data_IF_553907673067
#
_entry.id   IF_553907673067
#
_cell.length_a   1.000
_cell.length_b   1.000
_cell.length_c   1.000
_cell.angle_alpha   90.00
_cell.angle_beta   90.00
_cell.angle_gamma   90.00
#
_symmetry.space_group_name_H-M   'P 1'
#
loop_
_entity.id
_entity.type
_entity.pdbx_description
1 polymer ?
#
# COMPACT_ATOMS: atom_id res chain seq x y z
N UNK A 1 4.23 15.78 -29.68
CA UNK A 1 4.00 14.28 -29.75
C UNK A 1 2.61 14.03 -29.06
N UNK A 2 1.93 12.90 -28.48
CA UNK A 2 0.83 12.38 -28.04
C UNK A 2 0.81 13.48 -26.99
N UNK A 3 1.41 14.18 -26.00
CA UNK A 3 0.73 15.05 -25.26
C UNK A 3 0.81 16.12 -25.34
N UNK A 4 1.30 16.69 -26.75
CA UNK A 4 0.97 18.40 -27.04
C UNK A 4 -0.02 18.80 -26.52
N UNK A 5 -1.35 17.99 -27.14
CA UNK A 5 -2.79 18.41 -27.36
C UNK A 5 -3.42 17.96 -25.75
N UNK A 6 -2.55 17.83 -24.82
CA UNK A 6 -3.23 17.66 -23.81
C UNK A 6 -3.44 19.22 -22.93
N UNK A 7 -4.33 19.50 -22.60
CA UNK A 7 -4.87 20.36 -21.47
C UNK A 7 -3.81 20.49 -20.07
N UNK A 8 -3.43 21.07 -20.03
CA UNK A 8 -2.28 21.45 -18.87
C UNK A 8 -3.28 22.56 -17.80
N UNK A 9 -3.69 21.99 -16.46
CA UNK A 9 -4.06 22.30 -15.29
C UNK A 9 -2.92 22.57 -14.52
N UNK A 10 -2.33 23.60 -13.96
CA UNK A 10 -1.34 24.17 -12.61
C UNK A 10 -1.77 23.72 -11.16
N UNK A 11 -1.51 22.94 -10.70
CA UNK A 11 -2.60 22.96 -9.26
C UNK A 11 -1.05 22.59 -8.23
N UNK A 12 -0.99 23.42 -7.40
CA UNK A 12 0.03 23.62 -6.60
C UNK A 12 -0.37 22.33 -4.92
N UNK A 13 0.37 21.90 -4.80
CA UNK A 13 -0.23 20.78 -3.68
C UNK A 13 0.26 21.30 -2.06
N UNK A 14 0.70 22.45 -2.34
CA UNK A 14 0.99 23.40 -0.84
C UNK A 14 -0.39 24.61 -1.28
N UNK A 15 -1.31 24.26 -2.25
CA UNK A 15 -2.34 25.67 -2.23
C UNK A 15 -3.67 24.98 -2.16
N UNK A 16 -4.23 24.62 -1.44
CA UNK A 16 -5.64 24.06 -1.02
C UNK A 16 -6.58 24.49 -2.27
N UNK A 17 -6.83 25.38 -2.34
CA UNK A 17 -7.85 26.46 -3.36
C UNK A 17 -7.51 26.42 -4.92
N UNK A 18 -5.68 25.92 -5.25
CA UNK A 18 -5.56 25.66 -6.37
C UNK A 18 -5.52 23.78 -6.71
N UNK A 19 -6.16 23.25 -5.75
CA UNK A 19 -6.42 21.44 -5.92
C UNK A 19 -7.57 21.62 -5.78
N UNK A 20 -8.36 22.07 -4.65
CA UNK A 20 -9.92 22.58 -5.16
C UNK A 20 -10.51 22.64 -6.30
N UNK A 21 -9.79 23.90 -7.01
CA UNK A 21 -10.02 24.28 -8.44
C UNK A 21 -9.79 23.11 -9.45
N UNK A 22 -8.76 22.38 -9.48
CA UNK A 22 -8.62 21.28 -10.26
C UNK A 22 -9.16 20.00 -9.97
N UNK A 23 -9.65 19.78 -8.95
CA UNK A 23 -10.28 18.77 -8.46
C UNK A 23 -12.03 19.07 -9.24
N UNK A 24 -12.49 20.29 -8.63
CA UNK A 24 -13.82 20.65 -9.79
C UNK A 24 -14.04 20.45 -10.55
N UNK A 25 -13.24 20.57 -11.60
CA UNK A 25 -12.67 20.30 -12.91
C UNK A 25 -12.95 18.65 -13.61
N UNK A 26 -12.44 18.15 -12.87
CA UNK A 26 -12.92 16.46 -13.37
C UNK A 26 -13.52 15.62 -12.22
N UNK A 27 -13.65 14.40 -13.22
CA UNK A 27 -14.83 13.39 -12.43
C UNK A 27 -13.93 12.49 -11.84
N UNK A 28 -12.21 12.77 -11.71
CA UNK A 28 -11.39 11.75 -11.82
C UNK A 28 -10.24 12.20 -11.59
N UNK A 29 -9.21 12.05 -10.12
CA UNK A 29 -7.70 12.09 -10.42
C UNK A 29 -7.45 11.18 -10.29
N UNK A 30 -6.12 11.09 -10.96
CA UNK A 30 -5.28 9.95 -11.05
C UNK A 30 -3.83 10.73 -9.98
N UNK A 31 -3.68 10.58 -9.19
CA UNK A 31 -2.19 10.87 -8.50
C UNK A 31 -1.33 9.84 -8.89
N UNK A 32 -0.37 10.38 -9.35
CA UNK A 32 1.03 9.77 -9.42
C UNK A 32 1.85 10.68 -8.97
N UNK A 33 1.70 11.35 -7.97
CA UNK A 33 2.86 12.56 -7.19
C UNK A 33 2.98 11.78 -5.73
N UNK A 34 3.67 10.89 -5.58
CA UNK A 34 4.45 10.78 -4.62
C UNK A 34 6.05 12.21 -3.92
N UNK A 35 6.29 11.78 -2.81
CA UNK A 35 5.73 10.90 -1.45
C UNK A 35 4.72 11.44 -1.04
N UNK A 36 3.83 10.06 -0.64
CA UNK A 36 2.30 10.50 -0.83
C UNK A 36 1.76 11.26 0.55
N UNK A 37 3.06 10.41 1.66
CA UNK A 37 2.79 11.16 3.04
C UNK A 37 2.90 12.75 3.38
N UNK A 38 3.59 13.27 2.60
CA UNK A 38 3.68 14.53 2.47
C UNK A 38 2.38 15.44 1.42
N UNK A 39 2.42 14.78 0.39
CA UNK A 39 1.76 15.26 -0.87
C UNK A 39 0.29 14.76 -1.32
N UNK A 40 0.05 13.70 -0.80
CA UNK A 40 -1.43 13.06 -0.96
C UNK A 40 -2.28 13.29 -0.18
N UNK A 41 -2.55 13.75 1.20
CA UNK A 41 -3.52 14.01 2.16
C UNK A 41 -4.13 15.41 1.61
N UNK A 42 -3.18 16.34 1.05
CA UNK A 42 -4.77 17.73 0.25
C UNK A 42 -5.11 16.82 -0.98
N UNK A 43 -4.70 16.41 -1.96
CA UNK A 43 -5.20 15.86 -3.31
C UNK A 43 -6.38 14.96 -2.70
N UNK A 44 -6.22 14.18 -1.85
CA UNK A 44 -7.60 13.35 -1.43
C UNK A 44 -8.96 14.33 -0.94
N UNK A 45 -8.42 15.28 0.05
CA UNK A 45 -8.86 16.20 0.70
C UNK A 45 -9.93 16.66 -0.62
N UNK A 46 -9.09 17.55 -1.56
CA UNK A 46 -9.62 18.71 -2.06
C UNK A 46 -10.86 17.43 -3.25
N UNK A 47 -10.22 16.25 -3.12
CA UNK A 47 -11.44 15.67 -4.03
C UNK A 47 -12.53 14.97 -3.70
N UNK A 48 -12.29 14.85 -2.09
CA UNK A 48 -13.75 14.73 -1.22
C UNK A 48 -14.20 15.86 -1.12
N UNK A 49 -13.62 17.13 -0.65
CA UNK A 49 -14.48 18.46 -0.92
C UNK A 49 -15.57 18.50 -1.74
N UNK A 50 -14.91 18.33 -3.28
CA UNK A 50 -15.24 18.64 -4.63
C UNK A 50 -16.33 17.27 -5.34
N UNK A 51 -16.37 16.57 -4.50
CA UNK A 51 -17.07 15.22 -5.03
C UNK A 51 -16.90 14.73 -6.10
N UNK A 52 -15.22 14.44 -6.27
CA UNK A 52 -14.15 14.08 -7.40
C UNK A 52 -13.72 12.81 -6.88
N UNK A 53 -13.39 11.74 -7.29
CA UNK A 53 -13.13 10.55 -7.23
C UNK A 53 -11.87 10.76 -7.48
N UNK A 54 -10.65 9.73 -6.45
CA UNK A 54 -9.53 9.82 -6.58
C UNK A 54 -8.66 8.11 -6.54
N UNK A 55 -7.58 8.11 -7.21
CA UNK A 55 -7.15 6.62 -7.26
C UNK A 55 -5.54 7.18 -7.13
N UNK A 56 -5.15 6.42 -6.71
CA UNK A 56 -3.34 6.96 -6.77
C UNK A 56 -2.86 5.26 -6.73
N UNK A 57 -1.04 5.43 -7.11
CA UNK A 57 -0.37 4.37 -7.04
C UNK A 57 0.65 4.18 -5.81
N UNK A 58 -0.11 4.74 -4.15
CA UNK A 58 0.95 4.55 -3.48
C UNK A 58 1.62 3.59 -3.12
N UNK A 59 1.91 3.21 -2.22
CA UNK A 59 3.13 1.65 -1.63
C UNK A 59 3.41 2.03 0.00
N UNK A 60 2.83 3.13 0.19
CA UNK A 60 3.06 4.02 1.85
C UNK A 60 1.69 3.26 2.15
N UNK A 61 1.90 2.25 3.63
CA UNK A 61 0.85 1.55 4.41
C UNK A 61 -0.21 2.62 4.96
N UNK A 62 1.44 3.64 5.97
CA UNK A 62 0.47 5.03 6.89
C UNK A 62 -0.17 5.54 6.55
N UNK A 63 0.05 6.21 5.01
CA UNK A 63 -0.72 7.47 4.06
C UNK A 63 -2.09 6.51 3.65
N UNK A 64 -2.10 5.45 3.18
CA UNK A 64 -3.32 4.62 3.04
C UNK A 64 -3.92 4.32 4.28
N UNK A 65 -4.00 3.83 5.36
CA UNK A 65 -4.57 3.62 6.35
C UNK A 65 -5.32 5.27 7.29
N UNK A 66 -4.67 6.37 6.92
CA UNK A 66 -4.64 7.38 7.39
C UNK A 66 -5.72 7.96 6.39
N UNK A 67 -5.46 7.76 5.50
CA UNK A 67 -6.82 8.89 4.15
C UNK A 67 -8.25 7.42 4.59
N UNK A 68 -7.97 6.48 4.86
CA UNK A 68 -9.37 5.64 4.80
C UNK A 68 -10.01 6.51 6.55
N UNK A 69 -9.35 6.39 7.37
CA UNK A 69 -10.06 6.54 8.42
C UNK A 69 -10.27 8.16 8.62
N UNK A 70 -9.71 8.85 7.56
CA UNK A 70 -10.33 10.43 7.82
C UNK A 70 -11.24 10.63 6.83
N UNK A 71 -11.11 10.13 5.88
CA UNK A 71 -12.19 10.44 4.69
C UNK A 71 -13.33 9.13 4.20
N UNK A 72 -13.32 8.28 4.96
CA UNK A 72 -14.09 7.01 4.54
C UNK A 72 -15.57 7.53 4.94
N UNK A 73 -16.01 7.74 5.45
CA UNK A 73 -17.33 8.64 5.98
C UNK A 73 -17.85 9.48 4.84
N UNK A 74 -16.99 10.70 5.09
CA UNK A 74 -17.61 12.00 4.30
C UNK A 74 -17.58 11.30 2.68
N UNK A 75 -16.54 10.86 1.94
CA UNK A 75 -16.12 9.95 0.66
C UNK A 75 -17.68 9.31 0.67
N UNK A 76 -17.81 8.18 1.69
CA UNK A 76 -19.43 7.61 1.37
C UNK A 76 -20.61 8.03 1.38
N UNK A 77 -20.91 9.48 2.17
CA UNK A 77 -21.51 10.45 2.06
C UNK A 77 -21.61 10.97 1.21
N UNK A 78 -20.64 11.63 0.26
CA UNK A 78 -20.78 12.05 -1.23
C UNK A 78 -21.00 11.65 -2.44
N UNK A 79 -20.86 9.72 -1.87
CA UNK A 79 -20.86 8.80 -3.09
C UNK A 79 -19.94 8.78 -3.99
N UNK A 80 -18.56 8.88 -3.26
CA UNK A 80 -17.41 9.10 -4.32
C UNK A 80 -16.32 7.89 -3.74
N UNK A 81 -15.69 7.53 -5.10
CA UNK A 81 -14.48 6.74 -4.28
C UNK A 81 -13.57 7.18 -4.36
N UNK A 82 -12.75 6.75 -3.29
CA UNK A 82 -11.30 7.06 -3.17
C UNK A 82 -10.05 5.90 -2.64
N UNK A 83 -9.55 5.40 -3.38
CA UNK A 83 -8.78 4.18 -3.63
C UNK A 83 -7.56 3.84 -3.81
N UNK A 84 -6.72 3.87 -2.86
CA UNK A 84 -4.98 3.84 -3.04
C UNK A 84 -4.85 2.39 -3.37
N UNK A 85 -3.43 2.48 -3.79
CA UNK A 85 -2.26 1.43 -3.88
C UNK A 85 -2.82 0.65 -4.85
N UNK A 86 -3.40 1.50 -6.15
CA UNK A 86 -3.70 0.94 -7.57
C UNK A 86 -2.56 0.74 -8.81
N UNK A 87 -0.97 0.25 -7.78
CA UNK A 87 0.24 0.34 -8.42
C UNK A 87 0.40 -1.09 -8.66
N UNK A 88 1.87 -1.35 -8.83
CA UNK A 88 2.39 -2.62 -9.25
C UNK A 88 2.53 -3.10 -7.73
N UNK A 89 2.76 -2.65 -6.35
CA UNK A 89 3.00 -2.26 -5.36
C UNK A 89 1.38 -2.89 -4.57
N UNK A 90 0.81 -3.59 -4.62
CA UNK A 90 -0.71 -3.98 -4.53
C UNK A 90 -1.55 -5.04 -5.30
N UNK A 91 -1.93 -4.50 -6.64
CA UNK A 91 -2.49 -5.09 -7.67
C UNK A 91 -2.30 -5.90 -7.45
N UNK A 92 -1.10 -6.89 -8.32
CA UNK A 92 -0.66 -8.23 -8.50
C UNK A 92 -1.19 -9.52 -7.24
N UNK A 93 -0.58 -8.75 -6.29
CA UNK A 93 -0.73 -9.41 -4.79
C UNK A 93 -2.08 -9.65 -4.40
N UNK A 94 -3.35 -8.34 -4.49
CA UNK A 94 -5.01 -8.77 -4.79
C UNK A 94 -5.60 -9.53 -5.69
N UNK A 95 -5.04 -9.46 -6.68
CA UNK A 95 -5.57 -9.92 -7.47
C UNK A 95 -5.30 -11.55 -7.69
N UNK A 96 -4.48 -12.29 -6.96
CA UNK A 96 -3.92 -13.47 -7.00
C UNK A 96 -4.61 -13.83 -5.44
N UNK A 97 -4.95 -12.98 -4.61
CA UNK A 97 -5.75 -13.29 -3.46
C UNK A 97 -6.90 -13.28 -4.27
N UNK A 98 -7.91 -12.57 -4.77
CA UNK A 98 -9.09 -12.64 -5.39
C UNK A 98 -9.08 -14.04 -6.32
N UNK A 99 -8.52 -14.18 -6.87
CA UNK A 99 -8.15 -15.41 -7.66
C UNK A 99 -8.52 -16.73 -6.78
N UNK A 100 -7.72 -16.81 -5.69
CA UNK A 100 -7.30 -18.08 -4.70
C UNK A 100 -9.21 -18.03 -4.04
N UNK A 101 -9.27 -16.97 -3.24
CA UNK A 101 -11.00 -17.13 -3.24
C UNK A 101 -12.07 -17.56 -3.72
N UNK A 102 -11.77 -17.32 -5.47
CA UNK A 102 -13.06 -17.47 -6.23
C UNK A 102 -12.99 -19.33 -6.62
N UNK A 103 -11.45 -19.64 -6.48
CA UNK A 103 -10.79 -21.17 -7.32
C UNK A 103 -10.42 -21.86 -6.08
N UNK A 104 -10.18 -21.14 -4.92
CA UNK A 104 -9.83 -22.54 -3.71
C UNK A 104 -11.27 -23.12 -3.52
N UNK A 105 -10.67 -24.76 -3.87
CA UNK A 105 -11.69 -25.70 -3.21
C UNK A 105 -11.52 -25.88 -1.59
N UNK A 106 -12.48 -25.01 -1.01
CA UNK A 106 -12.68 -25.13 0.58
C UNK A 106 -12.59 -23.95 1.09
N UNK A 107 -12.20 -23.80 2.43
CA UNK A 107 -11.84 -22.90 3.15
C UNK A 107 -10.52 -21.75 3.40
N UNK A 108 -11.10 -20.93 2.66
CA UNK A 108 -9.30 -20.03 2.47
C UNK A 108 -9.27 -19.35 3.69
N UNK A 109 -8.48 -19.95 4.14
CA UNK A 109 -8.00 -19.39 5.46
C UNK A 109 -6.76 -18.80 5.92
N UNK A 110 -5.65 -19.05 4.84
CA UNK A 110 -4.26 -18.66 5.09
C UNK A 110 -3.89 -18.43 3.79
N UNK A 111 -2.90 -17.29 3.47
CA UNK A 111 -1.95 -17.34 2.34
C UNK A 111 -0.93 -16.62 2.54
N UNK A 112 0.32 -17.13 2.08
CA UNK A 112 1.56 -16.81 1.56
C UNK A 112 1.68 -16.16 0.29
N UNK A 113 2.04 -14.63 0.66
CA UNK A 113 2.68 -14.67 -0.84
C UNK A 113 3.89 -13.89 -1.02
N UNK A 114 4.67 -14.47 -2.12
CA UNK A 114 6.31 -13.83 -2.20
C UNK A 114 6.39 -13.12 -3.58
N UNK A 115 6.99 -12.18 -3.38
CA UNK A 115 7.26 -11.35 -4.15
C UNK A 115 8.55 -11.05 -4.61
N UNK A 116 9.10 -11.25 -6.06
CA UNK A 116 10.72 -11.28 -6.35
C UNK A 116 10.20 -10.15 -8.19
N UNK A 117 11.55 -9.35 -7.82
CA UNK A 117 12.07 -8.80 -8.97
C UNK A 117 12.93 -9.51 -9.93
N UNK A 118 12.85 -9.40 -11.14
CA UNK A 118 13.62 -10.16 -12.08
C UNK A 118 14.85 -8.64 -12.66
N UNK A 119 16.23 -8.54 -12.15
CA UNK A 119 16.44 -7.44 -12.68
C UNK A 119 16.74 -7.34 -14.44
N UNK A 120 16.89 -6.42 -15.09
CA UNK A 120 17.18 -6.15 -16.35
C UNK A 120 18.31 -5.65 -16.69
N UNK A 121 19.10 -5.63 -17.96
CA UNK A 121 20.50 -5.70 -17.84
C UNK A 121 21.04 -4.32 -17.73
N UNK A 122 20.19 -3.17 -17.48
CA UNK A 122 20.59 -2.18 -16.60
C UNK A 122 20.79 -2.20 -15.16
N UNK A 123 20.37 -3.33 -14.50
CA UNK A 123 20.10 -3.38 -13.14
C UNK A 123 18.54 -2.99 -12.12
N UNK A 124 18.43 -2.86 -11.52
CA UNK A 124 17.27 -2.27 -10.55
C UNK A 124 17.63 -1.00 -10.29
N UNK A 125 16.46 0.19 -10.79
CA UNK A 125 16.61 1.75 -11.00
C UNK A 125 15.10 1.95 -9.67
N UNK A 126 15.32 2.79 -8.15
CA UNK A 126 14.50 3.14 -7.46
C UNK A 126 14.65 4.37 -7.92
N UNK A 127 13.39 5.44 -8.22
CA UNK A 127 12.52 6.76 -7.80
C UNK A 127 13.28 7.31 -7.33
N UNK A 128 13.61 8.50 -7.13
CA UNK A 128 13.89 9.27 -5.51
C UNK A 128 12.76 9.75 -4.43
N UNK A 129 11.59 9.64 -5.27
CA UNK A 129 10.43 9.56 -4.42
C UNK A 129 9.94 8.14 -3.83
N UNK A 130 10.05 7.08 -4.40
CA UNK A 130 9.95 5.93 -3.65
C UNK A 130 11.02 5.21 -2.87
N UNK A 131 12.21 6.05 -2.97
CA UNK A 131 13.18 5.64 -2.15
C UNK A 131 12.92 6.28 -0.79
N UNK A 132 12.45 7.82 -0.74
CA UNK A 132 12.42 8.50 0.33
C UNK A 132 10.81 8.15 1.13
N UNK A 133 9.76 7.32 -0.03
CA UNK A 133 8.44 7.25 0.99
C UNK A 133 9.14 5.57 1.37
N UNK A 134 10.17 5.26 1.20
CA UNK A 134 10.95 4.14 1.76
C UNK A 134 11.55 3.66 3.31
N UNK A 135 12.60 5.19 3.23
CA UNK A 135 12.57 5.76 4.57
C UNK A 135 11.93 6.12 5.44
N UNK A 136 10.85 6.73 5.12
CA UNK A 136 10.15 7.23 6.58
C UNK A 136 8.92 5.99 6.06
N UNK A 137 8.77 4.89 5.72
CA UNK A 137 8.23 4.20 6.15
C UNK A 137 8.75 3.48 7.26
N UNK A 138 10.10 3.18 7.06
CA UNK A 138 10.77 2.65 8.21
C UNK A 138 10.69 3.35 9.79
N UNK A 139 11.07 4.62 9.39
CA UNK A 139 11.20 5.58 10.32
C UNK A 139 10.10 6.08 11.45
N UNK A 140 8.82 5.82 10.75
CA UNK A 140 7.92 5.93 11.46
C UNK A 140 7.04 4.94 11.71
N UNK A 141 7.92 3.56 11.41
CA UNK A 141 7.22 2.31 11.41
C UNK A 141 6.09 2.10 12.77
N UNK A 142 5.99 2.41 13.60
CA UNK A 142 5.89 2.47 14.79
C UNK A 142 4.21 2.96 15.09
N UNK A 143 4.18 4.42 14.28
CA UNK A 143 3.20 4.72 13.97
C UNK A 143 2.02 4.41 13.55
N UNK A 144 2.24 2.87 12.60
CA UNK A 144 1.13 2.32 12.08
C UNK A 144 0.62 1.59 13.18
N UNK A 145 0.80 1.38 14.45
CA UNK A 145 0.19 0.47 15.33
C UNK A 145 -1.05 1.36 15.87
N UNK A 146 -0.67 2.78 15.75
CA UNK A 146 -1.85 3.81 16.45
C UNK A 146 -2.98 3.55 15.57
N UNK A 147 -2.72 3.33 14.24
CA UNK A 147 -3.78 3.69 13.07
C UNK A 147 -4.31 2.88 12.44
N UNK A 148 -3.87 1.74 13.07
CA UNK A 148 -4.32 0.02 13.00
C UNK A 148 -5.91 -0.01 14.20
N UNK A 149 -4.91 0.31 15.24
CA UNK A 149 -6.02 0.50 16.45
C UNK A 149 -7.08 1.39 16.20
N UNK A 150 -7.20 2.53 15.67
CA UNK A 150 -8.04 3.26 15.62
C UNK A 150 -8.84 2.77 14.27
N UNK A 151 -8.73 2.30 13.30
CA UNK A 151 -9.56 1.67 12.17
C UNK A 151 -10.05 0.17 12.62
N UNK A 152 -9.48 -0.26 13.82
CA UNK A 152 -10.29 -1.46 14.54
C UNK A 152 -11.45 -0.97 14.85
N UNK A 153 -11.38 0.82 15.61
CA UNK A 153 -12.48 1.13 16.93
C UNK A 153 -13.43 1.84 15.90
N UNK A 154 -12.98 2.43 14.45
CA UNK A 154 -14.20 3.45 13.32
C UNK A 154 -14.71 2.47 12.35
N UNK A 155 -13.26 1.62 12.38
CA UNK A 155 -13.71 1.22 10.48
C UNK A 155 -14.33 -0.29 10.63
N UNK A 156 -13.43 -1.24 11.24
CA UNK A 156 -13.67 -2.38 10.88
C UNK A 156 -14.22 -3.05 12.42
N UNK A 157 -15.62 -2.59 12.98
CA UNK A 157 -16.25 -2.73 13.83
C UNK A 157 -16.45 -3.84 14.21
N UNK A 158 -16.87 -4.44 13.15
CA UNK A 158 -17.67 -6.28 13.17
C UNK A 158 -16.53 -7.08 14.02
N UNK A 159 -16.93 -7.92 14.73
CA UNK A 159 -15.49 -9.21 15.36
C UNK A 159 -15.25 -10.02 14.43
N UNK A 160 -14.31 -10.16 14.77
CA UNK A 160 -13.42 -11.48 13.95
C UNK A 160 -14.40 -12.64 14.78
N UNK A 161 -14.14 -13.89 13.27
CA UNK A 161 -14.84 -15.29 13.59
C UNK A 161 -13.40 -15.67 14.75
N UNK A 162 -13.56 -16.66 15.63
CA UNK A 162 -12.80 -17.37 16.07
C UNK A 162 -12.00 -17.98 15.23
N UNK A 163 -10.37 -17.80 15.00
CA UNK A 163 -9.40 -18.75 14.66
C UNK A 163 -9.02 -20.01 15.02
N UNK A 164 -9.38 -20.85 14.15
CA UNK A 164 -8.69 -22.47 13.80
C UNK A 164 -7.09 -22.58 14.20
N UNK A 165 -6.81 -22.21 13.49
CA UNK A 165 -5.34 -21.94 12.91
C UNK A 165 -4.94 -20.48 12.98
N UNK A 166 -3.92 -20.62 13.76
CA UNK A 166 -2.68 -19.40 12.89
C UNK A 166 -1.70 -19.38 12.02
N UNK A 167 -1.94 -18.66 10.83
CA UNK A 167 -0.79 -18.49 10.15
C UNK A 167 0.96 -18.15 10.72
N UNK A 168 1.57 -19.03 10.79
CA UNK A 168 2.81 -19.42 11.59
C UNK A 168 3.39 -17.98 10.59
N UNK A 169 4.30 -17.32 11.33
CA UNK A 169 5.55 -16.52 11.24
C UNK A 169 6.41 -16.82 10.78
N UNK A 170 7.27 -16.98 9.84
CA UNK A 170 8.64 -17.21 9.62
C UNK A 170 9.45 -16.09 10.32
N UNK A 171 10.61 -16.98 10.53
CA UNK A 171 11.66 -15.83 10.77
C UNK A 171 11.83 -15.13 10.12
N UNK A 172 12.70 -13.86 10.04
CA UNK A 172 12.88 -12.56 9.54
C UNK A 172 13.68 -13.39 8.40
N UNK A 173 14.87 -14.12 8.39
CA UNK A 173 15.40 -14.26 7.34
C UNK A 173 15.39 -16.25 6.79
N UNK A 174 14.66 -16.89 5.75
CA UNK A 174 14.18 -17.83 5.68
C UNK A 174 14.64 -18.57 4.13
N UNK A 175 14.68 -20.06 3.76
CA UNK A 175 14.49 -20.51 2.52
C UNK A 175 12.79 -20.94 2.50
N UNK A 176 12.44 -20.44 0.72
CA UNK A 176 11.20 -20.75 0.73
C UNK A 176 11.87 -22.00 -0.41
N UNK A 177 10.79 -23.17 -0.78
CA UNK A 177 10.74 -24.36 -1.71
C UNK A 177 9.75 -23.37 -3.04
N UNK A 178 8.89 -22.48 -2.51
CA UNK A 178 7.89 -21.91 -3.43
C UNK A 178 8.22 -20.86 -3.71
N UNK A 179 9.14 -20.29 -3.36
CA UNK A 179 9.89 -18.73 -4.06
C UNK A 179 10.93 -19.35 -4.76
N UNK A 180 11.75 -20.36 -4.54
CA UNK A 180 13.15 -20.87 -4.86
C UNK A 180 14.68 -20.07 -4.01
N UNK A 181 13.71 -19.77 -2.89
CA UNK A 181 15.19 -18.86 -2.89
C UNK A 181 15.00 -18.00 -0.94
N UNK A 182 15.72 -17.21 -0.54
CA UNK A 182 15.94 -16.99 0.61
C UNK A 182 14.95 -15.67 0.79
N UNK A 183 13.85 -15.29 1.89
CA UNK A 183 12.91 -14.97 1.88
C UNK A 183 13.18 -14.25 3.17
N UNK A 184 12.67 -13.22 3.49
CA UNK A 184 12.45 -11.73 4.39
C UNK A 184 10.63 -10.96 3.86
N UNK A 185 10.61 -11.13 5.69
CA UNK A 185 9.57 -10.27 5.52
C UNK A 185 9.11 -8.73 4.47
N UNK A 186 7.82 -8.48 3.67
CA UNK A 186 7.69 -7.54 2.85
C UNK A 186 7.28 -6.31 3.39
N UNK A 187 8.28 -5.38 3.35
CA UNK A 187 8.07 -4.41 4.20
C UNK A 187 7.12 -3.15 3.67
N UNK A 188 6.46 -3.36 1.94
CA UNK A 188 5.55 -2.88 1.10
C UNK A 188 4.51 -2.76 1.91
N UNK A 189 3.21 -2.15 0.63
CA UNK A 189 2.32 -2.23 1.30
C UNK A 189 1.60 -3.25 0.72
N UNK A 190 1.63 -4.40 0.12
CA UNK A 190 1.22 -5.57 -0.25
C UNK A 190 -0.19 -5.98 0.58
N UNK A 191 0.78 -6.56 2.08
CA UNK A 191 0.00 -7.40 3.15
C UNK A 191 -1.12 -6.12 3.96
N UNK A 192 -0.55 -4.96 4.03
CA UNK A 192 -1.69 -3.98 4.51
C UNK A 192 -2.70 -3.49 3.46
N UNK A 193 -2.57 -3.66 2.38
CA UNK A 193 -3.59 -3.30 1.18
C UNK A 193 -4.49 -4.66 1.23
N UNK A 194 -3.98 -6.09 1.32
CA UNK A 194 -4.83 -7.50 1.25
C UNK A 194 -5.16 -7.49 2.38
N UNK A 195 -4.56 -7.16 3.68
CA UNK A 195 -5.67 -7.34 4.98
C UNK A 195 -6.76 -5.90 5.42
N UNK A 196 -6.36 -4.92 4.77
CA UNK A 196 -7.60 -3.83 4.48
C UNK A 196 -8.74 -4.36 3.84
N UNK A 197 -8.53 -4.85 2.45
CA UNK A 197 -9.51 -5.33 1.21
C UNK A 197 -10.12 -6.78 2.19
N UNK A 198 -9.46 -7.72 2.83
CA UNK A 198 -10.30 -8.62 3.71
C UNK A 198 -11.14 -8.30 5.18
N UNK A 199 -10.91 -6.98 5.61
CA UNK A 199 -11.77 -6.13 6.52
C UNK A 199 -12.84 -6.12 5.83
N UNK A 200 -12.89 -4.84 5.04
CA UNK A 200 -13.98 -4.22 4.42
C UNK A 200 -14.87 -5.48 3.99
N UNK A 201 -14.61 -6.70 3.54
CA UNK A 201 -15.02 -7.77 2.87
C UNK A 201 -15.69 -8.28 4.26
N UNK A 202 -15.21 -8.54 5.59
CA UNK A 202 -15.71 -8.23 6.84
C UNK A 202 -16.81 -7.43 7.10
N UNK A 203 -16.65 -6.23 7.07
CA UNK A 203 -17.56 -5.16 7.34
C UNK A 203 -18.37 -4.96 6.76
N UNK A 204 -18.44 -4.92 5.30
CA UNK A 204 -19.90 -4.99 4.18
C UNK A 204 -20.50 -6.22 4.04
N UNK A 205 -19.47 -7.23 3.80
CA UNK A 205 -20.25 -8.54 3.08
C UNK A 205 -20.12 -9.64 4.48
N UNK A 206 -19.93 -9.32 5.62
CA UNK A 206 -19.38 -10.42 6.34
C UNK A 206 -18.75 -11.54 6.51
N UNK A 207 -18.28 -11.44 5.32
CA UNK A 207 -17.28 -12.75 4.48
C UNK A 207 -16.02 -12.81 5.82
N UNK A 208 -16.04 -13.85 6.11
CA UNK A 208 -14.59 -14.49 6.71
C UNK A 208 -13.12 -13.81 6.44
N UNK A 209 -11.94 -13.08 7.01
CA UNK A 209 -10.98 -12.69 6.42
C UNK A 209 -10.16 -13.63 6.53
N UNK A 210 -9.74 -13.67 5.38
CA UNK A 210 -8.18 -14.31 5.14
C UNK A 210 -6.83 -13.87 5.87
N UNK A 211 -5.83 -14.86 6.52
CA UNK A 211 -4.62 -14.78 7.16
C UNK A 211 -3.64 -14.33 5.68
N UNK A 212 -2.94 -13.30 5.91
CA UNK A 212 -2.20 -12.72 4.71
C UNK A 212 -0.81 -12.57 5.44
N UNK A 213 0.05 -13.10 4.92
CA UNK A 213 1.60 -12.55 5.13
C UNK A 213 2.28 -12.42 3.55
N UNK A 214 3.17 -11.94 3.31
CA UNK A 214 4.04 -11.12 2.20
C UNK A 214 5.94 -11.41 2.39
N UNK A 215 6.21 -12.17 1.97
CA UNK A 215 7.42 -12.18 1.82
C UNK A 215 8.46 -12.06 0.61
N UNK A 216 9.44 -10.80 0.57
CA UNK A 216 9.83 -10.51 -0.77
C UNK A 216 11.47 -11.68 -1.06
N UNK A 217 11.69 -12.35 -1.50
CA UNK A 217 12.42 -13.01 -2.29
C UNK A 217 14.14 -12.29 -2.80
N UNK A 218 14.93 -12.51 -1.94
CA UNK A 218 16.07 -11.60 -2.16
C UNK A 218 16.91 -12.51 -3.73
N UNK A 219 18.45 -11.78 -4.54
CA UNK A 219 18.79 -12.72 -4.94
C UNK A 219 19.91 -14.11 -4.31
N UNK A 220 20.32 -13.75 -3.70
CA UNK A 220 21.04 -14.83 -2.32
C UNK A 220 21.80 -14.73 -1.09
N UNK A 221 21.77 -15.27 -0.25
CA UNK A 221 22.33 -15.59 1.18
C UNK A 221 22.78 -14.06 1.54
N UNK A 222 24.37 -13.66 0.75
CA UNK A 222 25.30 -12.54 1.07
C UNK A 222 24.05 -11.17 0.66
N UNK A 223 23.32 -11.18 -0.44
CA UNK A 223 22.89 -9.99 -0.61
C UNK A 223 22.12 -9.56 0.63
N UNK A 224 21.71 -10.25 1.58
CA UNK A 224 20.73 -9.86 2.49
C UNK A 224 22.06 -9.33 3.67
N UNK A 225 23.05 -10.07 3.93
CA UNK A 225 24.38 -9.18 4.90
C UNK A 225 24.23 -7.74 4.58
N UNK A 226 24.47 -7.47 3.08
CA UNK A 226 24.95 -6.22 2.84
C UNK A 226 23.40 -5.36 2.82
N UNK A 227 22.39 -5.43 2.72
CA UNK A 227 21.11 -5.24 2.80
C UNK A 227 20.38 -4.54 4.29
N UNK A 228 21.69 -5.39 4.99
CA UNK A 228 20.57 -4.92 6.87
C UNK A 228 21.81 -4.25 7.22
N UNK A 229 23.41 -4.60 6.41
CA UNK A 229 24.58 -3.61 7.00
C UNK A 229 24.10 -2.14 6.80
N UNK A 230 23.78 -1.92 5.32
CA UNK A 230 23.58 -0.39 4.72
C UNK A 230 22.52 -0.14 5.30
N UNK A 231 21.45 -0.75 6.09
CA UNK A 231 20.19 0.10 6.71
C UNK A 231 20.98 0.47 7.71
N UNK A 232 22.12 0.27 8.52
CA UNK A 232 22.51 0.46 9.93
C UNK A 232 23.70 1.99 9.58
N UNK A 233 24.41 2.14 8.49
CA UNK A 233 25.18 3.12 8.38
C UNK A 233 25.10 3.64 7.41
N UNK A 234 24.38 4.98 7.06
CA UNK A 234 24.06 6.19 6.05
C UNK A 234 24.34 7.32 7.05
N UNK A 235 25.69 7.55 7.86
CA UNK A 235 26.05 8.61 7.95
C UNK A 235 27.10 9.04 6.89
N UNK A 236 26.31 9.76 6.18
CA UNK A 236 27.68 10.39 4.97
C UNK A 236 28.16 12.15 5.71
N UNK A 237 29.31 11.98 6.26
CA UNK A 237 29.88 12.87 6.84
C UNK A 237 30.48 13.90 5.15
N UNK A 238 29.78 14.93 4.72
CA UNK A 238 30.63 16.02 3.77
C UNK A 238 31.81 16.68 4.11
N UNK A 239 32.84 16.16 3.18
CA UNK A 239 34.53 17.30 3.08
C UNK A 239 34.17 17.87 1.98
#
# INVERSE_FOLDING_TARGET
>A
GALDDVPVIVADVANEESLLAMAKRTRLVLNTVGPYRFYGRQVVKACVDSGTHHIDVSGEPQYLERMQLEFYDEAREKGIVVLGACGFDSIPAELCLMYLREHFEGDLDQVESFVFMKQGPLGMKINFGTWQSAMYGLAHASELVDLRREAREKLFTKPLPPRHTRLDRRNSLFWSDVARGWCLPFLGSDRSVMIHSEMFRRQLSGTKPVQVQTYLRVPGFFSTTTATCTMQTAVVTYA
#
